data_IF_140668126196
#
_entry.id   IF_140668126196
#
_cell.length_a   1.000
_cell.length_b   1.000
_cell.length_c   1.000
_cell.angle_alpha   90.00
_cell.angle_beta   90.00
_cell.angle_gamma   90.00
#
_symmetry.space_group_name_H-M   'P 1'
#
loop_
_entity.id
_entity.type
_entity.pdbx_description
1 polymer ?
#
# COMPACT_ATOMS: atom_id res chain seq x y z
N UNK A 1 -3.22 20.82 16.19
CA UNK A 1 -3.56 19.45 15.43
C UNK A 1 -2.98 17.95 15.26
N UNK A 2 -3.72 17.59 15.49
CA UNK A 2 -2.90 15.94 16.53
C UNK A 2 -2.16 15.48 15.37
N UNK A 3 -1.32 14.39 15.67
CA UNK A 3 -0.61 13.48 14.56
C UNK A 3 -1.04 12.40 14.16
N UNK A 4 -1.19 12.38 13.06
CA UNK A 4 -2.14 11.14 12.23
C UNK A 4 -1.45 9.87 12.44
N UNK A 5 -1.87 8.98 12.93
CA UNK A 5 -1.40 7.53 12.56
C UNK A 5 -0.87 7.30 11.12
N UNK A 6 0.34 6.53 10.88
CA UNK A 6 0.81 6.26 9.34
C UNK A 6 0.68 4.84 9.59
N UNK A 7 -0.06 4.36 8.23
CA UNK A 7 -0.45 3.09 8.50
C UNK A 7 0.27 2.67 6.90
N UNK A 8 0.46 1.53 6.26
CA UNK A 8 1.64 0.65 5.36
C UNK A 8 0.26 0.05 4.53
N UNK A 9 0.30 0.55 3.50
CA UNK A 9 -0.56 -0.43 2.94
C UNK A 9 0.05 -1.19 1.78
N UNK A 10 0.35 -2.29 1.28
CA UNK A 10 0.87 -2.87 0.65
C UNK A 10 0.47 -3.17 -1.08
N UNK A 11 1.20 -3.59 -2.06
CA UNK A 11 0.14 -3.09 -3.07
C UNK A 11 -0.64 -4.22 -3.56
N UNK A 12 -0.78 -5.33 -2.14
CA UNK A 12 -2.15 -6.44 -2.23
C UNK A 12 -3.05 -6.30 -1.88
N UNK A 13 -3.25 -4.91 -1.00
CA UNK A 13 -4.04 -4.68 -0.17
C UNK A 13 -4.95 -3.80 -0.37
N UNK A 14 -5.05 -3.35 -1.80
CA UNK A 14 -5.63 -2.57 -2.03
C UNK A 14 -7.44 -2.18 -2.66
N UNK A 15 -7.95 -2.71 -0.92
CA UNK A 15 -9.11 -2.42 -0.99
C UNK A 15 -9.23 -2.06 0.34
N UNK A 16 -10.56 -1.27 0.76
CA UNK A 16 -10.82 -0.54 1.64
C UNK A 16 -11.44 -0.93 2.87
N UNK A 17 -11.93 -1.84 2.12
CA UNK A 17 -12.77 -2.97 3.40
C UNK A 17 -12.23 -4.22 3.86
N UNK A 18 -10.79 -3.87 4.11
CA UNK A 18 -10.17 -4.79 4.44
C UNK A 18 -8.99 -4.18 5.12
N UNK A 19 -7.81 -5.50 5.98
CA UNK A 19 -6.59 -5.10 6.38
C UNK A 19 -6.59 -3.71 7.32
N UNK A 20 -5.49 -2.63 7.06
CA UNK A 20 -5.42 -1.81 7.76
C UNK A 20 -6.35 -0.61 7.93
N UNK A 21 -7.00 -0.45 6.67
CA UNK A 21 -8.25 0.60 6.13
C UNK A 21 -9.47 0.49 6.38
N UNK A 22 -10.08 -1.54 6.93
CA UNK A 22 -10.77 -1.68 7.15
C UNK A 22 -12.19 -0.90 7.83
N UNK A 23 -11.82 -0.21 9.20
CA UNK A 23 -11.86 0.47 10.15
C UNK A 23 -12.00 1.69 9.48
N UNK A 24 -11.61 2.79 8.97
CA UNK A 24 -11.28 3.92 8.85
C UNK A 24 -12.05 4.63 7.76
N UNK A 25 -11.76 6.06 8.33
CA UNK A 25 -12.37 7.26 7.04
C UNK A 25 -11.54 7.93 7.06
N UNK A 26 -11.77 8.73 5.64
CA UNK A 26 -10.69 10.06 5.30
C UNK A 26 -10.62 11.20 6.58
N UNK A 27 -9.62 11.07 6.91
CA UNK A 27 -9.10 11.93 7.69
C UNK A 27 -8.61 11.35 9.35
N UNK A 28 -8.51 9.83 9.59
CA UNK A 28 -7.85 9.22 10.80
C UNK A 28 -6.88 8.53 10.63
N UNK A 29 -6.20 8.68 9.37
CA UNK A 29 -5.30 8.44 9.01
C UNK A 29 -4.42 8.72 7.69
N UNK A 30 -2.86 8.70 8.09
CA UNK A 30 -1.82 8.31 6.50
C UNK A 30 -1.47 7.39 6.12
N UNK A 31 -2.22 7.14 4.67
CA UNK A 31 -2.15 6.21 4.39
C UNK A 31 -0.40 6.47 3.75
N UNK A 32 0.46 5.27 4.10
CA UNK A 32 1.83 5.15 3.02
C UNK A 32 1.62 3.76 2.29
N UNK A 33 2.02 4.13 0.73
CA UNK A 33 2.07 3.15 -0.57
C UNK A 33 3.31 3.81 -0.89
N UNK A 34 4.47 2.75 -0.66
CA UNK A 34 5.72 2.56 -0.95
C UNK A 34 6.14 1.76 -2.34
N UNK A 35 6.30 2.06 -3.98
CA UNK A 35 7.27 1.77 -4.88
C UNK A 35 8.45 1.14 -4.41
N UNK A 36 9.12 0.17 -4.37
CA UNK A 36 10.63 -0.61 -3.74
C UNK A 36 11.02 -0.83 -5.00
N UNK A 37 12.57 -0.83 -5.30
CA UNK A 37 13.28 -1.54 -6.13
C UNK A 37 14.09 -2.37 -5.55
N UNK A 38 14.07 -2.56 -4.48
CA UNK A 38 14.56 -3.88 -3.51
C UNK A 38 13.65 -4.50 -3.85
N UNK A 39 12.33 -4.37 -3.73
CA UNK A 39 11.51 -5.69 -3.90
C UNK A 39 10.92 -5.65 -5.25
N UNK A 40 11.23 -4.82 -6.19
CA UNK A 40 11.31 -5.53 -7.70
C UNK A 40 11.97 -6.08 -8.34
N UNK A 41 13.72 -5.91 -7.42
CA UNK A 41 14.14 -6.60 -7.84
C UNK A 41 15.05 -7.96 -7.04
N UNK A 42 13.98 -8.05 -6.00
CA UNK A 42 14.22 -9.20 -5.48
C UNK A 42 13.43 -10.42 -5.81
N UNK A 43 12.70 -11.00 -6.99
CA UNK A 43 12.93 -12.22 -7.92
C UNK A 43 12.61 -11.78 -9.10
N UNK A 44 12.18 -12.67 -10.19
CA UNK A 44 12.03 -12.33 -11.39
C UNK A 44 9.98 -12.51 -11.54
N UNK A 45 9.80 -11.30 -11.64
CA UNK A 45 8.31 -10.87 -12.33
C UNK A 45 7.88 -11.13 -13.42
N UNK A 46 6.33 -11.61 -13.74
CA UNK A 46 5.62 -11.29 -15.26
C UNK A 46 6.09 -9.71 -16.00
N UNK A 47 6.31 -9.51 -16.37
CA UNK A 47 6.11 -8.15 -17.19
C UNK A 47 4.91 -7.38 -16.83
N UNK A 48 3.60 -8.16 -17.20
CA UNK A 48 2.53 -7.40 -17.37
C UNK A 48 2.06 -7.07 -15.28
N UNK A 49 2.44 -8.02 -14.85
CA UNK A 49 2.16 -7.55 -13.33
C UNK A 49 2.84 -6.76 -12.89
N UNK A 50 4.28 -6.68 -13.39
CA UNK A 50 4.97 -5.30 -12.53
C UNK A 50 3.93 -4.10 -13.45
N UNK A 51 3.55 -4.15 -14.18
CA UNK A 51 2.86 -2.93 -15.27
C UNK A 51 1.18 -2.86 -14.57
N UNK A 52 0.44 -3.66 -13.91
CA UNK A 52 -0.67 -3.80 -13.01
C UNK A 52 -0.58 -3.76 -11.26
N UNK A 53 0.64 -3.28 -11.06
CA UNK A 53 0.92 -3.24 -9.46
C UNK A 53 1.67 -1.48 -9.40
N UNK A 54 2.44 -1.06 -10.32
CA UNK A 54 2.88 -0.18 -10.15
C UNK A 54 2.96 1.00 -11.53
#
# INVERSE_FOLDING_TARGET
MGHLDTIWILGDQLNRNSGALADRNPGDCRVLLVTSESKIGAKRWHRQRLHLVL
#
